data_IF_666678558304
#
_entry.id   IF_666678558304
#
_cell.length_a   1.000
_cell.length_b   1.000
_cell.length_c   1.000
_cell.angle_alpha   90.00
_cell.angle_beta   90.00
_cell.angle_gamma   90.00
#
_symmetry.space_group_name_H-M   'P 1'
#
loop_
_entity.id
_entity.type
_entity.pdbx_description
1 polymer ?
#
# COMPACT_ATOMS: atom_id res chain seq x y z
N UNK A 1 5.96 17.36 35.45
CA UNK A 1 5.51 18.44 34.75
C UNK A 1 6.16 18.61 33.59
N UNK A 2 5.73 18.36 31.85
CA UNK A 2 4.19 17.47 31.96
C UNK A 2 4.53 16.82 31.13
N UNK A 3 3.39 16.30 30.66
CA UNK A 3 2.62 15.96 29.93
C UNK A 3 2.77 15.01 28.71
N UNK A 4 2.74 13.99 28.21
CA UNK A 4 2.00 13.54 27.29
C UNK A 4 1.12 14.01 26.15
N UNK A 5 1.86 13.89 25.11
CA UNK A 5 0.43 13.21 24.16
C UNK A 5 0.55 12.24 23.31
N UNK A 6 0.50 11.67 22.39
CA UNK A 6 -0.03 10.49 21.30
C UNK A 6 -0.87 11.22 20.86
N UNK A 7 -0.65 11.34 19.06
CA UNK A 7 -1.49 11.62 18.38
C UNK A 7 -1.49 10.21 17.19
N UNK A 8 -1.90 9.01 17.61
CA UNK A 8 -2.33 7.88 16.73
C UNK A 8 -3.07 8.25 15.53
N UNK A 9 -3.08 8.35 13.97
CA UNK A 9 -4.07 8.31 13.33
C UNK A 9 -3.91 7.38 13.00
N UNK A 10 -5.56 6.11 12.69
CA UNK A 10 -5.91 5.32 11.99
C UNK A 10 -6.08 5.43 10.70
N UNK A 11 -5.91 4.28 10.30
CA UNK A 11 -6.34 3.84 8.98
C UNK A 11 -7.99 3.79 8.79
N UNK A 12 -8.37 4.51 7.65
CA UNK A 12 -9.41 3.63 6.81
C UNK A 12 -9.34 3.12 6.01
N UNK A 13 -9.51 1.98 5.47
CA UNK A 13 -9.43 1.65 4.29
C UNK A 13 -11.22 1.31 3.34
N UNK A 14 -12.00 1.36 2.59
CA UNK A 14 -13.07 1.72 1.86
C UNK A 14 -13.37 2.60 0.65
N UNK A 15 -13.72 2.45 -0.50
CA UNK A 15 -14.18 1.17 -1.35
C UNK A 15 -14.66 1.35 -2.43
N UNK A 16 -14.35 0.92 -3.80
CA UNK A 16 -14.45 0.70 -4.61
C UNK A 16 -16.20 1.46 -5.27
N UNK A 17 -15.74 2.01 -6.37
CA UNK A 17 -17.34 2.51 -7.34
C UNK A 17 -17.12 2.31 -8.52
N UNK A 18 -17.46 0.60 -9.05
CA UNK A 18 -18.07 0.56 -10.45
C UNK A 18 -18.72 1.64 -10.98
N UNK A 19 -18.41 2.04 -11.77
CA UNK A 19 -19.31 3.06 -12.82
C UNK A 19 -20.37 2.32 -13.80
N UNK A 20 -21.60 2.13 -13.79
CA UNK A 20 -22.62 1.86 -13.92
C UNK A 20 -22.96 2.23 -15.45
N UNK A 21 -23.78 1.73 -16.31
CA UNK A 21 -24.39 1.89 -17.86
C UNK A 21 -25.08 3.38 -17.51
N UNK A 22 -25.47 4.37 -18.47
CA UNK A 22 -26.36 5.18 -18.99
C UNK A 22 -26.28 5.13 -20.52
N UNK A 23 -27.04 4.34 -21.40
CA UNK A 23 -26.90 3.79 -22.57
C UNK A 23 -28.35 5.21 -22.86
N UNK A 24 -28.08 6.13 -23.92
CA UNK A 24 -29.31 7.01 -24.47
C UNK A 24 -29.15 7.65 -26.30
N UNK A 25 -29.91 6.61 -26.79
CA UNK A 25 -30.07 7.01 -28.23
C UNK A 25 -31.19 8.39 -28.46
N UNK A 26 -30.83 8.91 -29.82
CA UNK A 26 -32.24 9.57 -29.77
C UNK A 26 -32.73 9.35 -31.29
N UNK A 27 -34.13 8.97 -30.87
CA UNK A 27 -35.26 8.78 -32.00
C UNK A 27 -35.13 10.61 -32.17
N UNK A 28 -35.54 10.48 -34.10
CA UNK A 28 -36.43 11.97 -34.35
C UNK A 28 -37.70 11.92 -35.16
N UNK A 29 -38.54 12.15 -35.05
CA UNK A 29 -39.92 12.08 -34.91
C UNK A 29 -40.18 12.49 -36.90
N UNK A 30 -41.19 11.09 -37.47
CA UNK A 30 -41.97 11.54 -38.19
C UNK A 30 -43.27 12.45 -38.34
N UNK A 31 -43.06 13.64 -39.02
CA UNK A 31 -44.18 14.33 -39.16
C UNK A 31 -44.78 13.97 -40.56
N UNK A 32 -46.34 13.85 -40.43
CA UNK A 32 -47.06 14.13 -41.55
C UNK A 32 -47.91 15.13 -42.41
N UNK A 33 -47.47 15.23 -44.07
CA UNK A 33 -48.41 15.96 -44.16
C UNK A 33 -48.69 15.54 -45.33
N UNK A 34 -50.64 15.49 -45.09
CA UNK A 34 -51.63 14.86 -46.20
C UNK A 34 -51.61 15.90 -47.25
N UNK A 35 -52.30 14.92 -48.59
CA UNK A 35 -53.10 15.82 -49.39
C UNK A 35 -53.10 16.00 -50.81
N UNK A 36 -53.95 15.01 -51.28
CA UNK A 36 -54.67 15.44 -52.81
C UNK A 36 -54.21 14.92 -54.10
N UNK A 37 -54.00 14.14 -54.86
CA UNK A 37 -54.51 13.54 -56.32
C UNK A 37 -55.89 13.95 -56.69
N UNK A 38 -56.46 15.02 -58.00
CA UNK A 38 -56.19 14.06 -59.27
C UNK A 38 -55.90 15.13 -60.34
N UNK A 39 -56.18 14.53 -61.73
CA UNK A 39 -55.93 13.37 -62.47
C UNK A 39 -55.19 13.95 -63.85
N UNK A 40 -54.48 13.16 -64.51
CA UNK A 40 -54.14 12.87 -65.68
C UNK A 40 -53.67 13.98 -66.62
N UNK A 41 -52.32 14.05 -67.44
CA UNK A 41 -52.55 14.75 -68.81
C UNK A 41 -50.88 14.07 -68.53
N UNK A 42 -50.71 13.32 -70.26
CA UNK A 42 -49.39 13.38 -70.64
C UNK A 42 -48.32 12.60 -70.13
N UNK A 43 -48.45 11.22 -70.10
CA UNK A 43 -47.19 10.23 -70.34
C UNK A 43 -46.68 10.06 -71.95
N UNK A 44 -46.16 11.04 -72.38
CA UNK A 44 -45.78 10.11 -73.51
C UNK A 44 -44.24 11.54 -73.98
N UNK A 45 -43.34 11.23 -73.35
CA UNK A 45 -42.21 12.41 -74.09
C UNK A 45 -40.93 13.16 -72.78
N UNK A 46 -41.01 11.74 -71.55
CA UNK A 46 -40.56 11.95 -70.88
C UNK A 46 -39.15 10.78 -70.18
N UNK A 47 -39.27 10.05 -70.78
CA UNK A 47 -39.51 8.34 -70.67
C UNK A 47 -37.80 8.08 -71.23
N UNK A 48 -37.33 8.66 -72.57
CA UNK A 48 -36.10 8.27 -72.99
C UNK A 48 -34.94 9.41 -72.84
N UNK A 49 -34.94 10.03 -71.93
CA UNK A 49 -33.83 10.91 -71.02
C UNK A 49 -33.45 10.59 -70.08
N UNK A 50 -34.27 10.38 -69.10
CA UNK A 50 -34.02 9.48 -67.63
C UNK A 50 -33.13 8.56 -67.95
N UNK A 51 -33.31 7.92 -68.57
CA UNK A 51 -32.51 6.37 -68.95
C UNK A 51 -31.29 6.09 -69.39
N UNK A 52 -30.92 7.68 -69.59
CA UNK A 52 -29.57 7.94 -70.13
C UNK A 52 -28.64 8.87 -69.68
N UNK A 53 -29.19 9.56 -68.51
CA UNK A 53 -28.82 10.57 -67.25
C UNK A 53 -28.53 9.78 -66.40
N UNK A 54 -29.14 8.90 -65.65
CA UNK A 54 -29.50 7.48 -65.37
C UNK A 54 -28.32 6.51 -65.08
N UNK A 55 -27.72 6.64 -66.25
CA UNK A 55 -26.83 5.37 -66.88
C UNK A 55 -25.42 6.08 -66.61
N UNK A 56 -24.82 7.62 -66.99
CA UNK A 56 -23.73 7.90 -66.43
C UNK A 56 -23.62 8.45 -64.89
N UNK A 57 -24.71 8.75 -64.12
CA UNK A 57 -24.63 8.86 -62.90
C UNK A 57 -24.16 7.53 -62.32
N UNK A 58 -24.53 6.87 -63.18
CA UNK A 58 -24.27 5.16 -61.87
C UNK A 58 -23.18 4.81 -62.48
N UNK A 59 -22.07 4.92 -63.66
CA UNK A 59 -21.15 4.71 -63.88
C UNK A 59 -19.88 5.89 -63.25
N UNK A 60 -20.48 7.11 -63.12
CA UNK A 60 -19.85 7.91 -62.21
C UNK A 60 -19.47 7.59 -60.65
N UNK A 61 -20.73 6.85 -60.40
CA UNK A 61 -20.91 6.44 -58.88
C UNK A 61 -20.11 5.30 -58.71
N UNK A 62 -19.74 4.18 -59.85
CA UNK A 62 -19.56 2.74 -59.46
C UNK A 62 -17.59 3.42 -59.53
N UNK A 63 -17.28 4.52 -60.29
CA UNK A 63 -16.11 4.78 -60.37
C UNK A 63 -15.41 5.37 -59.33
N UNK A 64 -16.33 6.04 -57.95
CA UNK A 64 -16.48 6.93 -56.77
C UNK A 64 -16.14 5.73 -55.67
N UNK A 65 -16.98 4.84 -55.98
CA UNK A 65 -16.92 3.37 -54.91
C UNK A 65 -15.67 2.75 -55.26
N UNK A 66 -15.28 2.40 -56.46
CA UNK A 66 -13.85 2.07 -56.74
C UNK A 66 -12.73 2.77 -56.49
N UNK A 67 -12.75 4.21 -56.35
CA UNK A 67 -11.93 4.72 -55.59
C UNK A 67 -11.98 5.04 -54.22
N UNK A 68 -13.09 4.91 -53.45
CA UNK A 68 -13.07 4.38 -52.27
C UNK A 68 -12.76 3.19 -51.81
N UNK A 69 -12.93 2.33 -52.32
CA UNK A 69 -12.81 0.88 -52.14
C UNK A 69 -10.86 0.62 -52.17
N UNK A 70 -10.53 0.94 -53.10
CA UNK A 70 -8.52 1.27 -53.46
C UNK A 70 -8.26 2.17 -51.81
N UNK A 71 -8.63 3.26 -51.94
CA UNK A 71 -8.39 4.18 -50.52
C UNK A 71 -8.63 3.21 -49.09
N UNK A 72 -9.78 2.93 -49.03
CA UNK A 72 -9.78 2.00 -47.73
C UNK A 72 -8.95 0.80 -47.79
N UNK A 73 -8.43 0.71 -48.33
CA UNK A 73 -7.89 -0.98 -48.86
C UNK A 73 -5.73 -0.49 -48.11
N UNK A 74 -5.65 0.32 -49.08
CA UNK A 74 -4.41 1.15 -48.63
C UNK A 74 -4.08 1.51 -47.24
N UNK A 75 -5.46 2.40 -46.84
CA UNK A 75 -5.42 2.79 -45.39
C UNK A 75 -5.39 1.67 -44.53
N UNK A 76 -5.74 0.65 -44.16
CA UNK A 76 -6.09 -0.40 -43.93
C UNK A 76 -4.78 -1.20 -43.77
N UNK A 77 -4.00 -1.11 -45.11
CA UNK A 77 -2.81 -1.81 -45.15
C UNK A 77 -1.61 -0.81 -44.14
N UNK A 78 -1.64 0.28 -44.46
CA UNK A 78 -1.09 1.34 -43.72
C UNK A 78 -1.21 1.09 -42.44
N UNK A 79 -2.71 0.99 -41.64
CA UNK A 79 -2.89 1.20 -40.27
C UNK A 79 -1.90 -0.13 -39.80
N UNK A 80 -2.02 -1.18 -40.68
CA UNK A 80 -1.72 -2.86 -40.45
C UNK A 80 0.15 -2.80 -40.13
N UNK A 81 0.46 -2.19 -40.87
CA UNK A 81 1.92 -1.71 -41.35
C UNK A 81 2.68 -0.91 -39.33
N UNK A 82 1.91 0.14 -39.77
CA UNK A 82 1.92 0.93 -38.61
C UNK A 82 1.94 0.09 -36.93
N UNK A 83 0.47 -0.95 -36.80
CA UNK A 83 -0.07 -1.98 -36.16
C UNK A 83 1.48 -2.37 -35.55
N UNK A 84 1.83 -3.56 -36.46
CA UNK A 84 3.31 -3.86 -36.61
C UNK A 84 4.38 -2.86 -36.01
N UNK A 85 4.92 -2.00 -36.48
CA UNK A 85 6.05 -1.41 -36.09
C UNK A 85 5.42 -1.19 -34.13
N UNK A 86 4.33 -0.46 -33.98
CA UNK A 86 4.18 0.01 -32.78
C UNK A 86 4.32 -1.89 -31.98
N UNK A 87 3.52 -2.51 -32.36
CA UNK A 87 3.86 -4.26 -31.45
C UNK A 87 5.05 -4.02 -30.84
N UNK A 88 6.22 -4.36 -32.04
CA UNK A 88 7.55 -4.35 -32.11
C UNK A 88 7.88 -3.50 -30.59
N UNK A 89 7.65 -2.30 -31.07
CA UNK A 89 8.14 -0.99 -30.03
C UNK A 89 7.54 -1.22 -28.67
N UNK A 90 6.18 -1.89 -28.55
CA UNK A 90 5.87 -1.78 -27.12
C UNK A 90 6.39 -3.40 -26.50
N UNK A 91 6.50 -4.16 -26.88
CA UNK A 91 7.34 -5.43 -27.05
C UNK A 91 9.05 -5.18 -26.01
N UNK A 92 9.55 -4.24 -26.97
CA UNK A 92 10.28 -3.49 -26.44
C UNK A 92 10.77 -2.87 -25.23
N UNK A 93 9.80 -1.58 -25.22
CA UNK A 93 9.47 -1.23 -23.75
C UNK A 93 9.30 -1.88 -22.73
N UNK A 94 8.27 -2.85 -22.78
CA UNK A 94 7.64 -3.85 -21.70
C UNK A 94 8.91 -4.71 -21.09
N UNK A 95 10.01 -4.82 -22.02
CA UNK A 95 10.89 -5.91 -21.89
C UNK A 95 12.24 -4.81 -21.13
N UNK A 96 12.14 -3.64 -21.00
CA UNK A 96 12.89 -2.24 -20.86
C UNK A 96 12.15 -2.25 -19.13
N UNK A 97 11.20 -1.99 -18.58
CA UNK A 97 10.43 -1.99 -18.02
C UNK A 97 10.71 -3.20 -17.13
N UNK A 98 10.47 -4.56 -17.54
CA UNK A 98 10.85 -5.56 -16.45
C UNK A 98 12.36 -5.33 -16.38
N UNK A 99 13.30 -5.41 -16.26
CA UNK A 99 14.64 -4.88 -16.54
C UNK A 99 15.14 -3.87 -15.58
N UNK A 100 14.21 -2.72 -15.75
CA UNK A 100 14.54 -1.67 -15.00
C UNK A 100 13.88 -2.01 -13.30
N UNK A 101 12.76 -2.53 -13.41
CA UNK A 101 12.17 -3.23 -12.20
C UNK A 101 12.85 -4.00 -11.35
N UNK A 102 13.28 -4.91 -11.91
CA UNK A 102 14.30 -6.11 -11.40
C UNK A 102 15.35 -5.53 -11.44
N UNK A 103 16.00 -4.38 -11.30
CA UNK A 103 17.34 -3.43 -11.27
C UNK A 103 16.85 -2.75 -9.58
N UNK A 104 15.70 -2.24 -9.77
CA UNK A 104 14.93 -1.55 -8.94
C UNK A 104 14.77 -2.01 -7.34
N UNK A 105 13.99 -3.71 -7.55
CA UNK A 105 14.01 -4.40 -6.89
C UNK A 105 14.86 -4.96 -6.28
N UNK A 106 16.46 -4.95 -6.94
CA UNK A 106 17.72 -5.74 -6.50
C UNK A 106 18.11 -4.53 -4.91
N UNK A 107 17.96 -3.50 -5.96
CA UNK A 107 18.80 -2.47 -4.67
C UNK A 107 17.82 -2.34 -3.82
N UNK A 108 16.68 -2.49 -3.24
CA UNK A 108 15.59 -1.97 -2.47
C UNK A 108 15.69 -3.51 -1.46
N UNK A 109 15.87 -5.08 -2.15
CA UNK A 109 16.42 -5.74 -1.20
C UNK A 109 17.46 -5.51 -0.59
N UNK A 110 18.51 -5.03 -0.80
CA UNK A 110 19.65 -4.57 -0.25
C UNK A 110 19.16 -3.50 0.81
N UNK A 111 18.62 -2.27 0.84
CA UNK A 111 18.38 -2.11 1.46
C UNK A 111 17.42 -2.48 2.78
N UNK A 112 16.73 -3.69 2.47
CA UNK A 112 15.90 -3.93 3.53
C UNK A 112 16.92 -5.20 4.12
N UNK A 113 17.71 -5.53 3.86
CA UNK A 113 18.81 -6.47 4.35
C UNK A 113 19.54 -5.42 5.64
N UNK A 114 20.29 -4.21 5.05
CA UNK A 114 20.94 -3.19 6.21
C UNK A 114 20.07 -2.61 7.19
N UNK A 115 18.61 -2.30 6.52
CA UNK A 115 17.70 -2.16 7.80
C UNK A 115 17.38 -3.20 9.09
N UNK A 116 17.25 -4.47 8.26
CA UNK A 116 17.22 -6.01 9.28
C UNK A 116 18.34 -5.77 10.18
N UNK A 117 19.82 -5.67 9.30
CA UNK A 117 20.75 -6.20 10.50
C UNK A 117 21.03 -4.98 11.03
N UNK A 118 20.41 -3.51 11.08
CA UNK A 118 20.33 -2.24 11.85
C UNK A 118 19.42 -2.64 13.03
N UNK A 119 18.31 -3.37 12.72
CA UNK A 119 17.15 -3.62 13.68
C UNK A 119 17.90 -4.67 15.01
N UNK A 120 17.95 -5.48 14.06
CA UNK A 120 18.87 -7.11 15.27
C UNK A 120 19.83 -5.94 15.94
N UNK A 121 20.91 -5.36 15.33
CA UNK A 121 21.32 -5.18 16.50
C UNK A 121 21.14 -3.73 17.32
N UNK A 122 20.18 -3.34 17.29
CA UNK A 122 18.92 -2.18 18.11
C UNK A 122 18.72 -3.37 18.94
N UNK A 123 18.26 -3.97 18.48
CA UNK A 123 17.32 -5.39 19.63
C UNK A 123 18.52 -5.59 20.76
N UNK A 124 20.01 -6.44 20.23
CA UNK A 124 20.84 -6.95 21.07
C UNK A 124 21.56 -5.72 21.89
N UNK A 125 21.69 -4.54 21.84
CA UNK A 125 22.11 -3.30 22.36
C UNK A 125 20.87 -3.37 23.67
N UNK A 126 19.66 -3.06 23.32
CA UNK A 126 18.64 -2.92 23.95
C UNK A 126 18.38 -4.12 25.43
N UNK A 127 19.08 -5.51 24.91
CA UNK A 127 18.91 -6.45 25.78
C UNK A 127 19.87 -6.64 26.70
N UNK A 128 21.12 -6.12 25.95
CA UNK A 128 22.78 -6.05 26.91
C UNK A 128 22.32 -4.78 27.62
N UNK A 129 21.93 -3.74 27.75
CA UNK A 129 21.40 -2.92 28.76
C UNK A 129 20.51 -3.47 29.89
N UNK A 130 19.61 -4.18 29.08
CA UNK A 130 18.28 -4.38 30.54
C UNK A 130 18.94 -5.52 30.92
N UNK A 131 20.10 -6.24 30.33
CA UNK A 131 21.21 -7.36 31.27
C UNK A 131 21.79 -6.67 32.16
N UNK A 132 22.56 -5.76 32.01
CA UNK A 132 23.23 -4.73 33.06
C UNK A 132 22.38 -3.97 33.65
N UNK A 133 21.08 -3.87 33.92
CA UNK A 133 20.67 -3.54 34.88
C UNK A 133 19.97 -4.16 35.68
N UNK A 134 19.64 -5.71 35.76
CA UNK A 134 19.70 -6.70 36.23
C UNK A 134 20.47 -7.22 37.07
N UNK A 135 21.60 -7.04 36.46
CA UNK A 135 22.98 -7.63 37.34
C UNK A 135 22.86 -6.48 38.14
N UNK A 136 23.16 -5.09 37.88
CA UNK A 136 23.25 -3.73 39.33
C UNK A 136 22.04 -4.50 39.78
N UNK A 137 21.05 -4.55 39.74
CA UNK A 137 19.92 -4.87 40.70
C UNK A 137 20.50 -5.90 41.54
N UNK A 138 20.57 -7.30 41.22
CA UNK A 138 21.09 -8.63 42.04
C UNK A 138 22.50 -7.98 42.46
N UNK A 139 22.95 -7.48 42.16
CA UNK A 139 24.27 -7.27 42.90
C UNK A 139 23.90 -6.47 44.22
N UNK A 140 23.12 -4.88 44.32
CA UNK A 140 22.63 -4.38 44.79
C UNK A 140 21.43 -5.08 45.98
N UNK A 141 20.62 -6.29 45.64
CA UNK A 141 19.94 -7.22 46.89
C UNK A 141 20.77 -8.47 47.67
N UNK A 142 21.73 -8.63 46.35
CA UNK A 142 22.60 -9.49 46.89
C UNK A 142 23.65 -8.52 48.27
N UNK A 143 23.54 -7.74 48.04
CA UNK A 143 24.61 -6.89 49.10
C UNK A 143 23.62 -6.10 50.60
N UNK A 144 22.65 -5.92 50.21
CA UNK A 144 21.11 -6.01 51.05
C UNK A 144 20.95 -7.17 51.60
N UNK A 145 21.09 -8.32 51.48
CA UNK A 145 21.08 -10.05 52.20
C UNK A 145 21.95 -10.07 52.80
N UNK A 146 23.39 -9.63 52.70
CA UNK A 146 24.44 -10.23 53.14
C UNK A 146 24.64 -9.17 54.60
N UNK A 147 23.70 -7.74 54.34
CA UNK A 147 23.67 -7.18 55.62
C UNK A 147 23.00 -7.59 56.44
N UNK A 148 21.34 -8.12 55.58
CA UNK A 148 20.48 -8.80 56.78
C UNK A 148 20.88 -10.08 57.37
N UNK A 149 21.60 -10.88 56.92
CA UNK A 149 22.12 -11.89 57.50
C UNK A 149 23.36 -11.65 58.63
N UNK A 150 24.08 -10.69 58.27
CA UNK A 150 24.93 -10.12 59.40
C UNK A 150 24.20 -9.86 60.45
N UNK A 151 22.92 -8.92 60.81
CA UNK A 151 22.65 -8.04 61.61
C UNK A 151 21.72 -9.63 62.10
N UNK A 152 21.11 -10.45 61.73
CA UNK A 152 20.35 -12.00 62.55
C UNK A 152 21.10 -12.54 62.63
N UNK A 153 22.52 -12.74 62.33
CA UNK A 153 23.19 -13.27 63.11
C UNK A 153 23.94 -12.83 64.44
N UNK A 154 24.06 -11.25 64.67
CA UNK A 154 24.17 -10.74 65.72
C UNK A 154 23.31 -10.85 66.81
N UNK A 155 21.85 -10.37 66.33
CA UNK A 155 20.90 -11.01 67.04
C UNK A 155 20.94 -12.26 67.73
N UNK A 156 20.77 -13.32 67.39
CA UNK A 156 21.24 -14.67 67.38
C UNK A 156 22.38 -15.04 68.66
N UNK A 157 23.39 -14.21 68.66
CA UNK A 157 24.61 -14.01 69.49
C UNK A 157 24.00 -13.32 70.48
N UNK A 158 23.18 -12.05 70.32
CA UNK A 158 22.55 -11.29 71.69
C UNK A 158 22.22 -12.48 72.56
N UNK A 159 21.10 -12.78 71.50
CA UNK A 159 19.75 -13.72 72.38
C UNK A 159 20.31 -14.82 73.19
N UNK A 160 21.50 -16.00 72.59
CA UNK A 160 22.36 -17.05 73.17
C UNK A 160 23.11 -16.57 74.58
N UNK A 161 23.48 -15.31 74.28
CA UNK A 161 24.27 -14.43 75.64
C UNK A 161 23.33 -14.05 76.30
N UNK A 162 22.01 -13.40 76.58
CA UNK A 162 20.84 -13.15 77.11
C UNK A 162 20.80 -14.68 78.02
N UNK A 163 20.21 -15.16 77.28
CA UNK A 163 19.86 -16.98 77.94
C UNK A 163 21.05 -17.42 78.38
N UNK A 164 22.43 -17.38 78.72
CA UNK A 164 23.40 -17.71 79.31
C UNK A 164 23.24 -16.98 81.01
N UNK A 165 23.05 -15.80 80.52
CA UNK A 165 22.74 -14.76 81.78
C UNK A 165 21.29 -14.99 82.45
N UNK A 166 20.23 -15.18 81.86
CA UNK A 166 19.42 -15.79 82.43
C UNK A 166 19.42 -17.26 83.11
N UNK A 167 20.24 -17.71 82.80
CA UNK A 167 20.74 -19.00 83.06
C UNK A 167 21.52 -19.40 84.55
N UNK A 168 22.42 -18.72 84.11
CA UNK A 168 24.06 -18.31 85.59
C UNK A 168 23.28 -17.13 86.50
N UNK A 169 22.10 -16.36 86.22
CA UNK A 169 21.71 -15.35 87.24
C UNK A 169 22.90 -14.08 87.21
N UNK A 170 23.57 -13.82 86.61
CA UNK A 170 24.95 -13.01 86.13
C UNK A 170 24.46 -11.86 85.61
N UNK A 171 24.43 -10.27 85.94
CA UNK A 171 24.22 -9.19 85.53
C UNK A 171 24.89 -8.60 84.35
N UNK A 172 24.80 -8.22 83.03
CA UNK A 172 25.80 -7.85 82.34
C UNK A 172 25.95 -6.82 82.55
N UNK A 173 27.66 -7.00 82.88
CA UNK A 173 28.56 -5.40 83.39
C UNK A 173 28.83 -4.18 82.69
N UNK A 174 27.19 -3.87 81.04
CA UNK A 174 28.28 -3.42 79.94
C UNK A 174 27.00 -2.43 80.04
N UNK A 175 25.52 -2.42 81.15
CA UNK A 175 24.34 -1.76 80.68
C UNK A 175 24.20 -0.47 80.70
N UNK A 176 25.66 0.18 80.69
CA UNK A 176 25.32 2.25 81.22
C UNK A 176 26.06 2.58 80.13
N UNK A 177 26.72 2.56 78.78
CA UNK A 177 27.56 3.64 78.21
C UNK A 177 26.90 4.40 77.17
N UNK A 178 25.80 4.33 75.94
CA UNK A 178 25.56 5.22 75.53
C UNK A 178 24.28 5.64 75.12
N UNK A 179 23.30 6.21 76.43
CA UNK A 179 22.36 6.81 76.42
C UNK A 179 22.53 8.49 77.26
N UNK A 180 23.98 9.02 76.57
CA UNK A 180 23.65 10.22 77.51
C UNK A 180 25.20 10.93 75.37
N UNK A 181 24.42 12.19 75.06
CA UNK A 181 24.67 13.06 74.17
C UNK A 181 23.33 12.46 72.98
#
# INVERSE_FOLDING_TARGET
>A
MGDEEHKKAKSDPEKHALFEEGKAAPQKDLDQENGLIPPSEKVADLWTDRSSRGSVDRDAAFSRVETDKRLALIKAWEDNEKAKSDNKACKKLSSIGVWENGKKSSVEAKLKQIEEKLEKKKAEYAEQIKNRIAEIHREAEEKKAMVEAKKSEEFIKIDASAEKFRATGTIPKKFFSCFSS
#
